data_IF_652855157023
#
_entry.id   IF_652855157023
#
_cell.length_a   1.000
_cell.length_b   1.000
_cell.length_c   1.000
_cell.angle_alpha   90.00
_cell.angle_beta   90.00
_cell.angle_gamma   90.00
#
_symmetry.space_group_name_H-M   'P 1'
#
loop_
_entity.id
_entity.type
_entity.pdbx_description
1 polymer ?
#
# COMPACT_ATOMS: atom_id res chain seq x y z
N UNK A 1 -1.64 -7.32 16.61
CA UNK A 1 -2.07 -6.05 17.51
C UNK A 1 -1.31 -5.45 18.30
N UNK A 2 -1.28 -4.08 17.87
CA UNK A 2 -0.18 -2.96 17.95
C UNK A 2 -0.16 -2.54 19.51
N UNK A 3 1.08 -2.33 20.00
CA UNK A 3 1.26 -2.19 21.11
C UNK A 3 0.52 -0.92 21.99
N UNK A 4 0.57 0.19 20.71
CA UNK A 4 0.06 1.48 20.90
C UNK A 4 0.26 3.14 19.89
N UNK A 5 -0.19 3.40 20.23
CA UNK A 5 -0.04 4.60 18.95
C UNK A 5 0.44 5.83 19.72
N UNK A 6 1.38 6.45 18.72
CA UNK A 6 2.07 7.77 19.47
C UNK A 6 2.37 8.92 18.19
N UNK A 7 1.58 9.87 19.02
CA UNK A 7 1.31 10.67 17.74
C UNK A 7 2.54 12.10 18.59
N UNK A 8 3.59 12.63 17.95
CA UNK A 8 4.29 13.80 18.50
C UNK A 8 4.31 14.49 17.12
N UNK A 9 3.67 15.78 17.95
CA UNK A 9 3.78 17.09 16.39
C UNK A 9 4.77 18.26 17.22
N UNK A 10 5.61 18.76 15.85
CA UNK A 10 6.46 19.74 16.40
C UNK A 10 5.86 21.12 17.11
N UNK A 11 4.44 21.60 16.48
CA UNK A 11 4.01 22.65 16.45
C UNK A 11 2.04 22.44 17.55
N UNK A 12 1.49 21.30 16.57
CA UNK A 12 0.46 21.42 17.27
C UNK A 12 -0.57 20.37 16.43
N UNK A 13 -1.56 19.58 17.63
CA UNK A 13 -2.11 18.38 17.07
C UNK A 13 -3.29 18.78 17.58
N UNK A 14 -4.49 19.55 16.42
CA UNK A 14 -5.15 20.20 16.06
C UNK A 14 -6.75 18.82 16.05
N UNK A 15 -7.12 18.22 17.69
CA UNK A 15 -8.84 17.35 16.99
C UNK A 15 -9.82 17.85 17.32
N UNK A 16 -10.36 18.40 16.27
CA UNK A 16 -12.05 18.37 16.15
C UNK A 16 -12.84 17.61 15.56
N UNK A 17 -13.98 17.73 16.13
CA UNK A 17 -15.14 16.83 15.79
C UNK A 17 -16.48 18.04 15.21
N UNK A 18 -17.26 17.88 14.29
CA UNK A 18 -18.50 18.33 14.00
C UNK A 18 -19.25 18.24 14.80
N UNK A 19 -19.43 16.99 15.69
CA UNK A 19 -20.61 16.81 16.86
C UNK A 19 -20.38 16.49 18.16
N UNK A 20 -19.62 15.40 18.03
CA UNK A 20 -18.98 14.71 19.15
C UNK A 20 -17.53 14.18 19.36
N UNK A 21 -16.83 14.33 20.27
CA UNK A 21 -15.61 13.64 20.60
C UNK A 21 -15.56 12.89 21.53
N UNK A 22 -15.57 11.63 22.10
CA UNK A 22 -15.43 10.53 23.11
C UNK A 22 -13.78 10.19 23.32
N UNK A 23 -13.37 10.03 23.99
CA UNK A 23 -12.22 9.45 24.79
C UNK A 23 -12.56 8.18 26.21
N UNK A 24 -11.92 7.28 26.07
CA UNK A 24 -12.40 6.49 26.56
C UNK A 24 -11.01 6.10 27.04
N UNK A 25 -10.45 5.57 28.40
CA UNK A 25 -9.63 4.82 28.68
C UNK A 25 -9.92 4.01 30.12
N UNK A 26 -9.51 2.95 30.11
CA UNK A 26 -9.65 1.64 31.10
C UNK A 26 -8.50 1.44 32.28
N UNK A 27 -7.54 2.74 32.36
CA UNK A 27 -6.93 2.46 33.33
C UNK A 27 -6.75 4.34 33.68
N UNK A 28 -5.94 5.37 32.95
CA UNK A 28 -5.81 6.54 33.63
C UNK A 28 -6.32 7.69 31.45
N UNK A 29 -6.71 8.75 32.09
CA UNK A 29 -6.32 9.80 31.03
C UNK A 29 -5.90 10.28 31.88
N UNK A 30 -4.47 11.56 31.12
CA UNK A 30 -4.01 12.68 31.45
C UNK A 30 -3.67 13.54 30.72
N UNK A 31 -4.03 14.89 30.70
CA UNK A 31 -3.35 16.21 30.26
C UNK A 31 -2.48 16.97 30.57
N UNK A 32 -1.13 17.35 30.34
CA UNK A 32 -0.44 17.68 30.79
C UNK A 32 -0.17 18.94 30.06
N UNK A 33 0.60 20.21 30.87
CA UNK A 33 1.01 21.32 30.05
C UNK A 33 1.47 21.70 31.44
N UNK A 34 2.89 21.96 30.79
CA UNK A 34 4.01 22.51 31.77
C UNK A 34 4.01 21.70 33.14
N UNK A 35 4.11 22.26 34.07
CA UNK A 35 3.48 22.23 35.97
C UNK A 35 2.45 21.94 35.80
N UNK A 36 1.37 22.38 35.03
CA UNK A 36 -0.03 21.46 35.23
C UNK A 36 -0.61 20.74 34.80
N UNK A 37 -1.85 19.81 35.43
CA UNK A 37 -2.15 18.66 34.56
C UNK A 37 -4.22 18.76 35.41
N UNK A 38 -4.50 17.99 34.17
CA UNK A 38 -5.60 17.11 34.85
C UNK A 38 -5.85 15.51 34.26
N UNK A 39 -5.93 14.76 35.65
CA UNK A 39 -5.80 13.30 35.36
C UNK A 39 -7.11 12.54 36.27
N UNK A 40 -7.32 11.59 35.34
CA UNK A 40 -8.42 10.65 35.25
C UNK A 40 -8.65 9.42 35.69
N UNK A 41 -8.71 9.19 36.70
CA UNK A 41 -7.95 7.54 36.81
C UNK A 41 -9.41 6.83 38.10
N UNK A 42 -9.27 5.56 38.57
CA UNK A 42 -10.20 5.26 39.64
C UNK A 42 -10.52 5.90 40.56
N UNK A 43 -9.57 6.54 41.14
CA UNK A 43 -9.89 7.37 42.21
C UNK A 43 -10.45 8.38 42.42
N UNK A 44 -10.92 8.97 40.56
CA UNK A 44 -11.46 10.14 40.44
C UNK A 44 -10.82 11.47 39.73
N UNK A 45 -11.07 12.77 39.53
CA UNK A 45 -10.76 13.75 39.26
C UNK A 45 -10.03 14.59 39.60
N UNK A 46 -8.56 14.56 39.42
CA UNK A 46 -7.21 15.62 39.93
C UNK A 46 -7.19 16.42 39.05
N UNK A 47 -6.79 17.66 39.66
CA UNK A 47 -6.66 19.35 38.84
C UNK A 47 -5.69 19.81 39.74
N UNK A 48 -4.24 19.72 38.90
CA UNK A 48 -3.53 20.74 39.51
C UNK A 48 -2.55 21.70 39.10
N UNK A 49 -2.36 22.96 39.47
CA UNK A 49 -1.94 24.25 38.64
C UNK A 49 -1.51 24.97 39.28
N UNK A 50 -0.83 26.24 39.41
CA UNK A 50 -0.95 27.40 39.81
C UNK A 50 -2.33 27.62 40.30
N UNK A 51 -3.08 28.17 39.76
CA UNK A 51 -4.62 28.55 39.58
C UNK A 51 -5.29 27.85 38.75
N UNK A 52 -6.55 27.48 39.48
CA UNK A 52 -7.92 26.58 38.81
C UNK A 52 -8.89 27.74 38.36
N UNK A 53 -9.22 27.80 37.51
CA UNK A 53 -10.53 28.54 37.27
C UNK A 53 -11.74 27.73 36.77
N UNK A 54 -12.16 28.00 37.62
CA UNK A 54 -14.09 27.22 37.84
C UNK A 54 -14.86 28.39 37.92
N UNK A 55 -16.01 28.04 36.27
CA UNK A 55 -16.47 29.13 35.94
C UNK A 55 -16.50 30.45 36.29
N UNK A 56 -15.23 30.85 35.86
CA UNK A 56 -14.36 32.38 35.91
C UNK A 56 -14.38 32.85 34.58
N UNK A 57 -14.86 32.47 33.06
CA UNK A 57 -14.97 33.40 32.20
C UNK A 57 -13.77 32.90 31.40
N UNK A 58 -13.45 33.68 30.26
CA UNK A 58 -12.09 33.05 29.57
C UNK A 58 -12.52 32.72 27.87
N UNK A 59 -11.51 32.90 26.92
CA UNK A 59 -11.99 32.66 25.80
C UNK A 59 -10.91 31.54 25.71
N UNK A 60 -11.65 30.45 24.67
CA UNK A 60 -11.10 29.02 24.41
C UNK A 60 -9.48 29.45 23.35
N UNK A 61 -8.85 28.97 23.44
CA UNK A 61 -8.01 28.46 22.21
C UNK A 61 -8.52 27.90 20.33
N UNK A 62 -7.60 28.52 19.86
CA UNK A 62 -8.38 28.57 18.38
C UNK A 62 -7.72 27.21 17.60
N UNK A 63 -7.65 26.22 16.74
CA UNK A 63 -6.90 25.55 16.68
C UNK A 63 -6.49 25.53 15.00
N UNK A 64 -5.48 25.62 13.98
CA UNK A 64 -5.43 25.95 12.39
C UNK A 64 -6.47 25.18 12.11
N UNK A 65 -6.97 23.95 12.05
CA UNK A 65 -7.83 23.00 11.34
C UNK A 65 -7.50 21.93 10.40
N UNK A 66 -7.96 20.59 9.92
CA UNK A 66 -6.83 19.84 9.00
C UNK A 66 -7.51 20.35 7.51
N UNK A 67 -6.26 20.91 7.26
CA UNK A 67 -6.35 21.55 5.70
C UNK A 67 -5.64 20.20 4.75
N UNK A 68 -5.70 18.87 4.57
CA UNK A 68 -4.73 18.04 4.27
C UNK A 68 -5.19 18.22 2.45
N UNK A 69 -3.67 17.97 1.54
CA UNK A 69 -4.27 17.90 0.25
C UNK A 69 -4.41 16.70 -0.51
N UNK A 70 -5.86 16.99 -1.45
CA UNK A 70 -6.43 16.47 -1.80
C UNK A 70 -5.48 15.49 -2.43
N UNK A 71 -5.64 14.06 -2.91
CA UNK A 71 -5.12 13.06 -3.76
C UNK A 71 -4.63 13.65 -5.41
N UNK A 72 -3.98 13.64 -5.95
CA UNK A 72 -3.83 14.52 -7.49
C UNK A 72 -4.76 13.47 -8.39
N UNK A 73 -4.93 14.16 -9.33
CA UNK A 73 -5.78 12.86 -10.59
C UNK A 73 -4.68 11.76 -10.79
N UNK A 74 -5.12 10.26 -10.71
CA UNK A 74 -4.66 9.33 -11.10
C UNK A 74 -3.94 9.08 -12.73
N UNK A 75 -2.73 8.65 -12.81
CA UNK A 75 -2.48 8.64 -14.24
C UNK A 75 -3.27 7.71 -14.55
N UNK A 76 -3.41 7.21 -16.16
CA UNK A 76 -4.45 6.64 -16.97
C UNK A 76 -3.56 5.49 -16.88
N UNK A 77 -4.70 4.78 -16.84
CA UNK A 77 -3.70 2.85 -17.06
C UNK A 77 -2.87 3.03 -18.41
N UNK A 78 -1.76 2.40 -18.42
CA UNK A 78 -1.01 2.33 -19.62
C UNK A 78 -2.20 1.47 -20.62
N UNK A 79 -2.19 1.69 -21.75
CA UNK A 79 -2.98 1.49 -22.81
C UNK A 79 -2.04 0.52 -23.51
N UNK A 80 -1.92 -0.99 -23.43
CA UNK A 80 -1.83 -1.97 -23.94
C UNK A 80 -2.06 -2.49 -25.10
N UNK A 81 -1.51 -2.94 -25.82
CA UNK A 81 -2.19 -3.48 -27.44
C UNK A 81 -2.45 -5.18 -27.00
N UNK A 82 -3.60 -5.17 -27.66
CA UNK A 82 -3.69 -6.68 -27.60
C UNK A 82 -3.10 -7.45 -28.37
N UNK A 83 -2.05 -8.58 -28.08
CA UNK A 83 -1.10 -9.47 -28.26
C UNK A 83 -1.57 -9.44 -29.75
N UNK A 84 -1.07 -9.63 -31.12
CA UNK A 84 -1.45 -9.98 -32.29
C UNK A 84 -2.03 -11.68 -32.69
N UNK A 85 -3.17 -11.64 -32.99
CA UNK A 85 -3.81 -13.33 -33.29
C UNK A 85 -2.91 -14.21 -33.15
N UNK A 86 -3.04 -14.87 -33.25
CA UNK A 86 -2.42 -16.53 -33.17
C UNK A 86 -2.02 -17.28 -34.79
N UNK A 87 -2.86 -17.13 -35.18
CA UNK A 87 -3.04 -17.20 -37.10
C UNK A 87 -2.36 -15.93 -37.51
N UNK A 88 -2.06 -14.90 -37.24
CA UNK A 88 -1.04 -14.00 -38.55
C UNK A 88 -0.27 -14.70 -37.60
N UNK A 89 0.52 -14.50 -36.12
CA UNK A 89 1.83 -14.74 -35.76
C UNK A 89 2.55 -16.18 -36.68
N UNK A 90 1.34 -17.10 -36.59
CA UNK A 90 2.14 -18.01 -37.39
C UNK A 90 2.34 -17.89 -38.77
N UNK A 91 1.37 -17.00 -39.77
CA UNK A 91 1.65 -17.09 -41.02
C UNK A 91 3.12 -16.68 -41.08
N UNK A 92 3.40 -15.17 -40.19
CA UNK A 92 4.91 -14.71 -39.68
C UNK A 92 5.90 -15.08 -39.58
N UNK A 93 5.76 -16.30 -38.91
CA UNK A 93 7.02 -17.18 -38.45
C UNK A 93 6.82 -18.15 -39.13
N UNK A 94 6.12 -18.81 -39.96
CA UNK A 94 6.10 -19.67 -41.07
C UNK A 94 6.89 -19.04 -42.64
N UNK A 95 6.87 -17.81 -42.64
CA UNK A 95 8.03 -17.41 -43.50
C UNK A 95 8.84 -16.88 -43.05
N UNK A 96 9.17 -16.53 -41.60
CA UNK A 96 10.05 -16.29 -41.43
C UNK A 96 11.33 -17.65 -41.08
N UNK A 97 10.74 -18.57 -41.56
CA UNK A 97 10.88 -20.32 -40.59
C UNK A 97 11.20 -19.96 -39.68
N UNK A 98 10.80 -19.86 -38.62
CA UNK A 98 10.84 -19.42 -37.07
C UNK A 98 10.03 -20.87 -37.04
N UNK A 99 10.78 -21.48 -36.41
CA UNK A 99 9.36 -22.28 -35.06
C UNK A 99 9.23 -21.45 -33.67
N UNK A 100 7.93 -21.18 -34.05
CA UNK A 100 7.41 -20.59 -33.02
C UNK A 100 7.24 -21.27 -31.48
N UNK A 101 7.53 -22.92 -31.22
CA UNK A 101 7.79 -23.72 -30.57
C UNK A 101 9.01 -23.43 -30.78
N UNK A 102 10.24 -23.77 -29.54
CA UNK A 102 11.44 -24.79 -29.95
C UNK A 102 11.19 -25.71 -29.74
N UNK A 103 11.47 -26.36 -31.17
CA UNK A 103 11.28 -27.93 -30.95
C UNK A 103 11.86 -28.71 -29.94
N UNK A 104 11.34 -29.13 -28.70
CA UNK A 104 11.67 -29.68 -28.11
C UNK A 104 13.26 -30.35 -27.84
N UNK A 105 13.68 -29.58 -26.80
CA UNK A 105 15.24 -30.38 -27.24
C UNK A 105 16.44 -30.15 -28.52
N UNK A 106 15.87 -29.44 -29.37
CA UNK A 106 16.80 -29.18 -30.57
C UNK A 106 18.25 -28.45 -30.42
N UNK A 107 19.33 -29.16 -30.57
CA UNK A 107 20.74 -28.24 -30.24
C UNK A 107 20.58 -26.79 -31.22
N UNK A 108 21.06 -25.93 -30.93
CA UNK A 108 21.26 -24.45 -31.50
C UNK A 108 21.59 -24.85 -33.09
N UNK A 109 20.97 -24.49 -34.08
CA UNK A 109 21.83 -24.70 -35.36
C UNK A 109 21.73 -26.30 -35.65
N UNK A 110 21.29 -27.28 -35.08
CA UNK A 110 21.47 -28.43 -35.63
C UNK A 110 20.11 -29.43 -36.16
N UNK A 111 20.50 -30.46 -36.50
CA UNK A 111 19.10 -31.57 -37.42
C UNK A 111 18.25 -32.52 -36.26
N UNK A 112 17.12 -32.34 -36.68
CA UNK A 112 16.69 -33.62 -35.94
C UNK A 112 17.05 -35.21 -35.77
N UNK A 113 18.36 -35.34 -36.48
CA UNK A 113 18.67 -36.50 -36.37
C UNK A 113 19.92 -36.28 -34.86
N UNK A 114 20.46 -35.47 -34.88
CA UNK A 114 21.17 -34.28 -33.53
C UNK A 114 20.30 -34.82 -32.03
N UNK A 115 18.89 -35.16 -32.27
CA UNK A 115 18.18 -34.94 -30.74
C UNK A 115 18.95 -35.97 -29.83
N UNK A 116 19.37 -35.49 -28.46
CA UNK A 116 19.86 -36.40 -27.84
C UNK A 116 18.84 -37.52 -27.04
N UNK A 117 17.32 -37.19 -27.06
CA UNK A 117 16.12 -38.24 -27.14
C UNK A 117 16.39 -39.34 -27.45
N UNK A 118 16.40 -40.56 -26.70
CA UNK A 118 15.99 -42.08 -27.37
C UNK A 118 14.92 -42.04 -28.16
N UNK A 119 13.62 -41.79 -28.07
CA UNK A 119 12.83 -41.71 -28.87
C UNK A 119 12.54 -40.79 -29.34
N UNK A 120 12.62 -40.07 -30.36
CA UNK A 120 12.84 -38.51 -30.81
C UNK A 120 11.29 -38.55 -32.12
N UNK A 121 10.26 -37.95 -31.52
CA UNK A 121 9.43 -38.13 -32.75
C UNK A 121 9.57 -37.64 -34.08
N UNK A 122 10.30 -36.63 -34.05
CA UNK A 122 10.91 -35.52 -35.41
C UNK A 122 12.05 -36.01 -36.08
N UNK A 123 12.60 -37.37 -35.43
CA UNK A 123 13.64 -38.32 -36.24
C UNK A 123 12.86 -39.21 -37.17
N UNK A 124 11.31 -39.74 -36.63
CA UNK A 124 10.69 -40.54 -37.22
C UNK A 124 9.82 -40.15 -38.25
N UNK A 125 9.53 -38.55 -38.16
CA UNK A 125 8.43 -37.81 -39.12
C UNK A 125 9.70 -37.20 -40.19
N UNK A 126 11.27 -37.07 -39.95
CA UNK A 126 11.45 -36.82 -40.92
C UNK A 126 12.50 -37.69 -42.03
N UNK A 127 12.03 -39.16 -41.56
CA UNK A 127 12.15 -40.28 -42.83
C UNK A 127 14.03 -41.34 -42.51
N UNK A 128 14.26 -40.35 -41.51
CA UNK A 128 15.93 -40.82 -40.89
C UNK A 128 15.66 -41.63 -39.62
#
# INVERSE_FOLDING_TARGET
>A
LGQGQFIEAGQEIHLSSGMKVVLEAGSEITFKVGGSFVKLDPSGVTLVGPSVKINSGGSAGSGSGAAPKLPGDTAVAESDEAGGLLSFRLKEARKGSSPFVELCQKPKGGTPAQCPLADCPCRKASGV
#
